data_IF_726950583362
#
_entry.id   IF_726950583362
#
_cell.length_a   1.000
_cell.length_b   1.000
_cell.length_c   1.000
_cell.angle_alpha   90.00
_cell.angle_beta   90.00
_cell.angle_gamma   90.00
#
_symmetry.space_group_name_H-M   'P 1'
#
loop_
_entity.id
_entity.type
_entity.pdbx_description
1 polymer ?
#
# COMPACT_ATOMS: atom_id res chain seq x y z
N UNK A 1 12.08 0.73 16.13
CA UNK A 1 11.59 1.47 16.82
C UNK A 1 12.97 1.32 17.75
N UNK A 2 13.48 0.67 18.44
CA UNK A 2 14.65 0.98 19.16
C UNK A 2 16.12 1.09 18.91
N UNK A 3 15.83 1.21 17.60
CA UNK A 3 17.24 1.92 16.94
C UNK A 3 16.67 3.52 16.73
N UNK A 4 15.22 3.85 17.08
CA UNK A 4 15.52 5.40 17.08
C UNK A 4 14.46 6.36 15.94
N UNK A 5 13.53 4.95 14.90
CA UNK A 5 12.72 5.81 14.04
C UNK A 5 11.58 5.94 14.45
N UNK A 6 10.95 6.89 13.85
CA UNK A 6 9.74 7.70 14.46
C UNK A 6 8.62 7.28 13.21
N UNK A 7 9.09 7.09 11.59
CA UNK A 7 8.54 6.69 10.82
C UNK A 7 8.97 5.50 10.06
N UNK A 8 8.01 4.28 10.05
CA UNK A 8 7.82 3.37 9.53
C UNK A 8 7.32 2.93 8.55
N UNK A 9 7.77 2.37 7.20
CA UNK A 9 7.00 2.12 6.11
C UNK A 9 7.12 0.75 5.89
N UNK A 10 6.55 -0.13 6.36
CA UNK A 10 6.56 -1.62 6.29
C UNK A 10 6.01 -1.84 4.64
N UNK A 11 6.60 -1.96 3.43
CA UNK A 11 6.47 -2.52 2.36
C UNK A 11 6.44 -4.24 2.74
N UNK A 12 5.35 -4.79 3.19
CA UNK A 12 5.45 -6.28 3.86
C UNK A 12 4.07 -6.87 3.24
N UNK A 13 2.92 -6.16 2.97
CA UNK A 13 1.79 -6.39 3.20
C UNK A 13 1.30 -7.11 4.48
N UNK A 14 0.57 -8.04 4.65
CA UNK A 14 0.04 -8.89 5.74
C UNK A 14 1.57 -9.12 6.99
N UNK A 15 2.42 -8.86 6.42
CA UNK A 15 3.33 -8.82 7.62
C UNK A 15 3.63 -7.87 8.18
N UNK A 16 3.29 -6.33 7.44
CA UNK A 16 3.67 -5.41 7.94
C UNK A 16 2.60 -4.88 8.96
N UNK A 17 1.52 -5.88 9.35
CA UNK A 17 1.16 -5.91 10.54
C UNK A 17 1.42 -5.42 11.98
N UNK A 18 2.66 -6.30 12.15
CA UNK A 18 3.58 -6.72 13.16
C UNK A 18 4.05 -5.14 12.93
N UNK A 19 4.59 -5.03 12.23
CA UNK A 19 5.10 -2.92 12.21
C UNK A 19 4.17 -1.70 12.80
N UNK A 20 2.57 -2.16 12.27
CA UNK A 20 1.58 -1.71 12.94
C UNK A 20 1.35 -1.80 14.58
N UNK A 21 1.33 -2.99 14.85
CA UNK A 21 1.35 -3.49 16.03
C UNK A 21 2.43 -2.57 16.86
N UNK A 22 3.59 -2.73 16.33
CA UNK A 22 4.83 -1.86 17.52
C UNK A 22 4.77 -0.21 17.59
N UNK A 23 4.60 0.35 16.09
CA UNK A 23 3.88 1.81 16.11
C UNK A 23 2.95 1.97 17.13
N UNK A 24 1.69 1.55 17.43
CA UNK A 24 0.36 1.31 18.53
C UNK A 24 0.62 1.03 19.60
N UNK A 25 1.86 0.28 19.71
CA UNK A 25 2.41 0.00 21.15
C UNK A 25 3.75 1.42 21.62
N UNK A 26 4.20 1.65 20.50
CA UNK A 26 4.88 2.90 21.02
C UNK A 26 4.41 4.36 21.61
N UNK A 27 3.19 4.18 21.50
CA UNK A 27 2.29 5.48 22.10
C UNK A 27 2.55 6.47 21.66
N UNK A 28 2.56 6.88 20.59
CA UNK A 28 2.44 8.05 19.91
C UNK A 28 4.21 8.16 19.12
N UNK A 29 5.06 7.85 19.94
CA UNK A 29 6.29 8.10 19.71
C UNK A 29 6.93 7.22 18.06
N UNK A 30 6.54 7.20 17.57
CA UNK A 30 6.42 6.55 15.99
C UNK A 30 4.95 6.54 14.96
N UNK A 31 4.89 6.72 14.07
CA UNK A 31 3.90 6.49 12.88
C UNK A 31 4.16 5.92 12.04
N UNK A 32 3.27 5.20 11.04
CA UNK A 32 3.33 4.81 9.83
C UNK A 32 2.93 4.81 8.25
N UNK A 33 3.74 4.72 7.20
CA UNK A 33 2.98 4.59 6.47
C UNK A 33 2.79 3.64 5.72
N UNK A 34 1.81 3.22 5.41
CA UNK A 34 1.13 1.93 4.55
C UNK A 34 1.54 1.85 3.37
N UNK A 35 0.82 0.59 2.68
CA UNK A 35 1.01 0.35 1.24
C UNK A 35 -0.10 -0.48 0.89
N UNK A 36 0.16 -0.80 -0.67
CA UNK A 36 -1.03 -1.71 -1.77
C UNK A 36 -2.13 -0.82 -1.54
N UNK A 37 -2.88 -0.07 -0.44
CA UNK A 37 -4.06 0.10 -0.20
C UNK A 37 -4.44 1.50 1.01
N UNK A 38 -5.46 1.80 0.57
CA UNK A 38 -5.79 3.28 1.87
C UNK A 38 -5.89 2.09 3.43
N UNK A 39 -4.42 2.54 4.05
CA UNK A 39 -4.55 1.81 5.12
C UNK A 39 -5.47 2.28 6.28
N UNK A 40 -6.41 3.38 6.32
CA UNK A 40 -7.59 3.24 7.28
C UNK A 40 -8.49 2.50 7.25
N UNK A 41 -8.81 2.14 5.56
CA UNK A 41 -9.99 0.99 5.25
C UNK A 41 -9.20 -0.16 5.46
N UNK A 42 -8.02 -0.35 5.36
CA UNK A 42 -7.73 -1.85 5.35
C UNK A 42 -7.20 -2.22 6.70
N UNK A 43 -6.90 -0.99 7.39
CA UNK A 43 -6.26 -1.31 8.75
C UNK A 43 -7.10 -0.58 9.62
N UNK A 44 -8.33 -0.69 10.07
CA UNK A 44 -8.97 0.56 10.87
C UNK A 44 -8.51 0.36 12.03
N UNK A 45 -8.16 -0.33 12.86
CA UNK A 45 -7.24 -0.50 14.23
C UNK A 45 -6.38 -0.11 14.52
N UNK A 46 -5.51 0.33 13.27
CA UNK A 46 -4.31 1.36 12.97
C UNK A 46 -4.26 2.84 12.75
N UNK A 47 -5.30 2.87 12.10
CA UNK A 47 -5.46 4.57 11.35
C UNK A 47 -5.22 5.51 12.20
N UNK A 48 -5.56 5.41 13.67
CA UNK A 48 -4.44 6.66 14.39
C UNK A 48 -3.45 6.52 13.67
N UNK A 49 -2.33 6.13 13.28
CA UNK A 49 -1.12 5.91 13.47
C UNK A 49 -0.49 5.91 12.05
N UNK A 50 -1.71 5.79 11.24
CA UNK A 50 -1.20 5.71 9.74
C UNK A 50 -1.09 7.20 9.31
N UNK A 51 -0.04 7.63 8.89
CA UNK A 51 0.04 9.16 8.23
C UNK A 51 -0.47 9.63 6.91
N UNK A 52 -0.43 8.43 6.18
CA UNK A 52 -0.69 7.78 4.78
C UNK A 52 -0.40 6.29 3.98
N UNK A 53 -0.71 6.48 2.92
CA UNK A 53 -0.53 4.98 2.30
C UNK A 53 0.07 5.41 1.15
N UNK A 54 1.04 4.55 0.72
CA UNK A 54 1.43 4.57 -0.73
C UNK A 54 0.85 3.61 -1.52
N UNK A 55 0.06 3.73 -2.53
CA UNK A 55 -1.40 3.38 -2.90
C UNK A 55 -0.46 2.77 -4.66
N UNK A 56 -1.20 1.09 -4.51
CA UNK A 56 -0.46 0.80 -6.04
C UNK A 56 -2.07 0.55 -6.74
N UNK A 57 -2.26 0.64 -7.15
CA UNK A 57 -3.33 0.84 -8.15
C UNK A 57 -3.79 -0.78 -9.15
N UNK A 58 -3.42 -1.85 -8.28
CA UNK A 58 -3.46 -3.09 -9.03
C UNK A 58 -5.17 -3.18 -9.44
N UNK A 59 -6.00 -2.61 -9.06
CA UNK A 59 -7.47 -2.61 -9.67
C UNK A 59 -7.40 -1.78 -10.85
N UNK A 60 -6.85 -0.90 -11.05
CA UNK A 60 -6.42 -0.62 -13.02
C UNK A 60 -5.91 -1.54 -13.90
N UNK A 61 -4.38 -2.28 -12.95
CA UNK A 61 -4.08 -3.27 -13.83
C UNK A 61 -4.52 -4.29 -13.86
N UNK A 62 -5.15 -5.02 -12.94
CA UNK A 62 -6.19 -6.14 -13.27
C UNK A 62 -7.35 -5.51 -14.35
N UNK A 63 -8.08 -4.66 -14.48
CA UNK A 63 -8.90 -4.58 -15.07
C UNK A 63 -8.62 -3.92 -16.36
N UNK A 64 -7.35 -3.12 -16.71
CA UNK A 64 -7.16 -3.70 -17.76
C UNK A 64 -6.46 -4.76 -18.79
N UNK A 65 -6.30 -5.14 -17.91
CA UNK A 65 -5.69 -6.57 -18.30
C UNK A 65 -7.18 -7.66 -18.60
N UNK A 66 -7.83 -7.73 -17.92
CA UNK A 66 -9.47 -8.43 -18.25
C UNK A 66 -9.56 -7.88 -19.41
N UNK A 67 -10.14 -6.44 -19.40
CA UNK A 67 -10.55 -5.65 -20.65
C UNK A 67 -9.66 -5.95 -21.40
N UNK A 68 -8.26 -5.77 -21.81
CA UNK A 68 -7.66 -6.53 -23.08
C UNK A 68 -7.97 -8.03 -23.73
N UNK A 69 -7.99 -8.72 -22.31
CA UNK A 69 -8.38 -10.14 -23.36
C UNK A 69 -9.61 -10.18 -23.47
N UNK A 70 -10.18 -9.70 -22.80
CA UNK A 70 -11.98 -9.70 -23.71
C UNK A 70 -12.48 -9.23 -24.61
N UNK A 71 -11.43 -7.48 -25.08
CA UNK A 71 -11.36 -7.48 -26.03
C UNK A 71 -10.82 -8.22 -27.71
N UNK A 72 -9.90 -8.96 -26.97
CA UNK A 72 -8.66 -9.97 -28.05
C UNK A 72 -7.50 -8.79 -28.47
N UNK A 73 -7.82 -8.05 -27.28
CA UNK A 73 -6.21 -6.91 -27.74
C UNK A 73 -4.83 -7.29 -26.67
N UNK A 74 -5.83 -8.61 -25.88
CA UNK A 74 -4.27 -8.78 -24.94
C UNK A 74 -2.75 -8.75 -25.48
N UNK A 75 -1.54 -8.45 -24.78
CA UNK A 75 -0.81 -8.56 -24.88
C UNK A 75 0.10 -8.92 -23.68
N UNK A 76 1.40 -9.21 -24.05
CA UNK A 76 2.36 -9.79 -22.87
C UNK A 76 2.98 -8.77 -22.49
N UNK A 77 3.10 -7.59 -22.58
CA UNK A 77 3.98 -6.46 -22.23
C UNK A 77 3.99 -6.48 -20.76
N UNK A 78 4.94 -6.41 -20.15
CA UNK A 78 4.63 -6.04 -18.53
C UNK A 78 3.98 -4.77 -18.42
N UNK A 79 3.32 -4.39 -17.90
CA UNK A 79 2.93 -3.39 -17.43
C UNK A 79 3.07 -2.37 -16.72
N UNK A 80 3.11 -1.12 -16.28
CA UNK A 80 4.18 -0.39 -15.65
C UNK A 80 2.91 0.79 -15.25
N UNK A 81 2.54 0.58 -13.70
CA UNK A 81 2.30 1.51 -13.32
C UNK A 81 2.83 2.67 -12.62
N UNK A 82 2.47 3.79 -13.15
CA UNK A 82 3.16 5.38 -13.21
C UNK A 82 2.24 6.41 -12.24
N UNK A 83 2.99 7.55 -11.22
CA UNK A 83 1.79 8.12 -10.93
C UNK A 83 0.83 9.01 -12.16
N UNK A 84 1.23 9.28 -13.06
CA UNK A 84 0.28 10.06 -14.22
C UNK A 84 -0.81 8.82 -15.00
N UNK A 85 -0.58 7.55 -14.67
CA UNK A 85 -1.77 6.62 -15.11
C UNK A 85 -2.57 5.93 -13.51
N UNK A 86 -2.35 6.55 -12.74
CA UNK A 86 -3.03 6.01 -10.76
C UNK A 86 -2.12 4.54 -10.85
N UNK A 87 -1.18 3.86 -11.43
CA UNK A 87 -1.31 2.82 -11.21
C UNK A 87 -0.07 2.93 -9.46
N UNK A 88 0.58 3.80 -8.97
CA UNK A 88 0.71 4.09 -7.62
C UNK A 88 0.31 5.68 -7.30
N UNK A 89 0.38 5.68 -6.08
CA UNK A 89 0.31 7.15 -5.44
C UNK A 89 0.54 6.96 -4.29
#
# INVERSE_FOLDING_TARGET
LNQGADIILPVAGNAGNGALQAVKSSGGKANAIWVDGDGCKTQPAYCSNIITSVIKGMDVAVFDAVKAAKDGKFDNKPYVGSLEDGGTG
#
